data_IF_027073628789
#
_entry.id   IF_027073628789
#
_cell.length_a   1.000
_cell.length_b   1.000
_cell.length_c   1.000
_cell.angle_alpha   90.00
_cell.angle_beta   90.00
_cell.angle_gamma   90.00
#
_symmetry.space_group_name_H-M   'P 1'
#
loop_
_entity.id
_entity.type
_entity.pdbx_description
1 polymer ?
#
# COMPACT_ATOMS: atom_id res chain seq x y z
N UNK A 1 -20.09 -31.18 -19.97
CA UNK A 1 -21.37 -31.15 -20.33
C UNK A 1 -22.22 -31.38 -21.62
N UNK A 2 -21.63 -30.99 -22.92
CA UNK A 2 -21.88 -30.93 -24.09
C UNK A 2 -21.51 -32.61 -24.57
N UNK A 3 -20.57 -33.47 -23.71
CA UNK A 3 -20.59 -34.88 -23.86
C UNK A 3 -21.19 -36.07 -23.13
N UNK A 4 -21.86 -35.36 -21.82
CA UNK A 4 -22.82 -36.29 -21.02
C UNK A 4 -23.78 -36.01 -21.67
N UNK A 5 -24.31 -34.92 -21.92
CA UNK A 5 -25.88 -34.32 -22.38
C UNK A 5 -25.68 -34.00 -23.82
N UNK A 6 -25.49 -35.40 -24.46
CA UNK A 6 -25.49 -34.62 -26.22
C UNK A 6 -26.77 -34.45 -26.81
N UNK A 7 -28.24 -34.05 -26.12
CA UNK A 7 -29.47 -33.99 -26.16
C UNK A 7 -29.73 -33.54 -27.99
N UNK A 8 -28.88 -34.32 -29.01
CA UNK A 8 -29.40 -34.21 -30.58
C UNK A 8 -30.44 -33.76 -30.90
N UNK A 9 -31.65 -34.50 -30.62
CA UNK A 9 -32.71 -33.86 -30.99
C UNK A 9 -33.03 -32.07 -30.50
N UNK A 10 -32.76 -32.03 -29.62
CA UNK A 10 -33.16 -30.53 -29.28
C UNK A 10 -32.18 -29.14 -29.66
N UNK A 11 -33.15 -28.08 -30.43
CA UNK A 11 -32.97 -26.94 -30.91
C UNK A 11 -31.85 -25.90 -30.21
N UNK A 12 -30.94 -25.63 -31.30
CA UNK A 12 -30.33 -24.24 -30.17
C UNK A 12 -30.44 -23.50 -29.61
N UNK A 13 -30.41 -23.11 -28.85
CA UNK A 13 -31.10 -21.83 -27.75
C UNK A 13 -30.22 -20.52 -28.93
N UNK A 14 -31.33 -19.44 -29.38
CA UNK A 14 -30.89 -18.14 -29.24
C UNK A 14 -30.42 -17.44 -28.23
N UNK A 15 -29.71 -16.40 -28.76
CA UNK A 15 -28.98 -15.65 -27.34
C UNK A 15 -30.48 -14.73 -26.61
N UNK A 16 -31.74 -14.73 -26.82
CA UNK A 16 -32.72 -14.21 -26.11
C UNK A 16 -33.36 -15.22 -25.66
N UNK A 17 -33.95 -16.51 -26.08
CA UNK A 17 -33.90 -17.83 -25.68
C UNK A 17 -33.10 -17.99 -24.17
N UNK A 18 -31.91 -18.29 -24.53
CA UNK A 18 -30.65 -18.71 -23.69
C UNK A 18 -31.37 -17.53 -22.17
N UNK A 19 -31.11 -16.19 -22.20
CA UNK A 19 -31.32 -15.23 -21.03
C UNK A 19 -32.43 -15.50 -20.76
N UNK A 20 -33.84 -15.74 -21.25
CA UNK A 20 -35.23 -15.94 -20.84
C UNK A 20 -34.86 -16.69 -20.16
N UNK A 21 -34.79 -18.66 -20.77
CA UNK A 21 -34.44 -19.79 -19.83
C UNK A 21 -34.05 -19.40 -18.89
N UNK A 22 -32.65 -19.39 -18.94
CA UNK A 22 -31.77 -19.38 -17.54
C UNK A 22 -32.65 -18.32 -16.62
N UNK A 23 -33.16 -16.82 -16.98
CA UNK A 23 -34.23 -16.28 -15.82
C UNK A 23 -34.77 -17.11 -15.50
N UNK A 24 -35.87 -17.83 -16.08
CA UNK A 24 -37.01 -18.85 -15.92
C UNK A 24 -36.66 -19.96 -14.93
N UNK A 25 -35.05 -20.56 -15.08
CA UNK A 25 -35.00 -21.67 -14.29
C UNK A 25 -34.15 -21.41 -12.87
N UNK A 26 -34.25 -20.07 -12.83
CA UNK A 26 -33.35 -19.54 -11.55
C UNK A 26 -34.46 -18.67 -10.76
N UNK A 27 -35.57 -18.64 -11.61
CA UNK A 27 -36.53 -18.14 -10.61
C UNK A 27 -37.47 -19.22 -9.65
N UNK A 28 -37.28 -20.91 -10.34
CA UNK A 28 -37.70 -21.73 -9.30
C UNK A 28 -36.94 -21.48 -7.64
N UNK A 29 -38.42 -22.02 -7.15
CA UNK A 29 -37.91 -22.42 -5.69
C UNK A 29 -36.09 -23.07 -5.39
N UNK A 30 -35.98 -24.00 -6.00
CA UNK A 30 -34.50 -24.35 -5.34
C UNK A 30 -33.59 -23.49 -5.82
N UNK A 31 -33.39 -22.67 -6.26
CA UNK A 31 -32.24 -21.28 -5.65
C UNK A 31 -32.36 -20.19 -5.22
N UNK A 32 -33.98 -20.12 -4.35
CA UNK A 32 -34.37 -18.96 -3.28
C UNK A 32 -32.91 -19.44 -2.29
N UNK A 33 -32.31 -20.17 -2.49
CA UNK A 33 -31.50 -20.54 -0.83
C UNK A 33 -29.60 -20.11 -1.45
N UNK A 34 -29.80 -19.92 -2.87
CA UNK A 34 -28.57 -18.89 -3.21
C UNK A 34 -28.51 -17.63 -2.81
N UNK A 35 -27.65 -17.03 -2.33
CA UNK A 35 -27.01 -15.22 -2.47
C UNK A 35 -27.20 -14.93 -3.77
N UNK A 36 -27.35 -13.47 -3.74
CA UNK A 36 -27.64 -12.77 -4.94
C UNK A 36 -26.51 -12.71 -5.41
N UNK A 37 -25.22 -12.85 -5.03
CA UNK A 37 -23.85 -12.27 -5.47
C UNK A 37 -23.79 -13.16 -6.53
N UNK A 38 -23.83 -14.85 -6.22
CA UNK A 38 -23.85 -15.58 -7.19
C UNK A 38 -24.70 -15.94 -8.13
N UNK A 39 -25.93 -15.73 -7.64
CA UNK A 39 -26.82 -15.36 -8.74
C UNK A 39 -26.45 -14.44 -10.07
N UNK A 40 -25.96 -13.30 -9.13
CA UNK A 40 -25.38 -12.28 -10.42
C UNK A 40 -24.30 -12.25 -11.46
N UNK A 41 -23.28 -13.53 -10.69
CA UNK A 41 -22.34 -13.75 -11.21
C UNK A 41 -22.87 -14.83 -12.33
N UNK A 42 -23.73 -15.91 -12.49
CA UNK A 42 -24.30 -16.61 -13.08
C UNK A 42 -24.97 -16.02 -14.17
N UNK A 43 -25.83 -14.42 -13.78
CA UNK A 43 -26.52 -14.13 -14.80
C UNK A 43 -25.27 -13.32 -15.52
N UNK A 44 -24.14 -13.10 -15.43
CA UNK A 44 -22.75 -12.25 -15.81
C UNK A 44 -22.52 -13.50 -16.77
N UNK A 45 -22.53 -14.21 -16.13
CA UNK A 45 -21.53 -15.39 -17.41
C UNK A 45 -22.54 -15.92 -18.40
N UNK A 46 -23.51 -15.77 -17.88
CA UNK A 46 -24.81 -16.54 -19.05
C UNK A 46 -25.10 -15.32 -20.24
N UNK A 47 -24.84 -14.11 -19.63
CA UNK A 47 -24.97 -13.03 -20.82
C UNK A 47 -23.39 -12.97 -21.81
N UNK A 48 -22.12 -12.96 -20.41
CA UNK A 48 -21.40 -13.79 -21.69
C UNK A 48 -20.94 -14.61 -23.00
N UNK A 49 -21.46 -15.45 -22.40
CA UNK A 49 -22.27 -16.70 -23.32
C UNK A 49 -23.31 -16.67 -24.61
N UNK A 50 -24.23 -15.87 -24.22
CA UNK A 50 -25.02 -15.63 -25.09
C UNK A 50 -24.25 -13.95 -26.02
N UNK A 51 -23.38 -13.50 -25.76
CA UNK A 51 -22.80 -12.88 -26.34
C UNK A 51 -22.38 -13.54 -27.43
N UNK A 52 -21.73 -14.14 -27.27
CA UNK A 52 -20.57 -15.65 -28.16
C UNK A 52 -21.61 -15.91 -29.38
N UNK A 53 -22.61 -16.37 -28.64
CA UNK A 53 -23.35 -16.94 -30.12
C UNK A 53 -24.08 -15.95 -30.88
N UNK A 54 -24.33 -15.23 -30.33
CA UNK A 54 -24.88 -13.73 -30.89
C UNK A 54 -23.34 -13.52 -32.08
N UNK A 55 -22.46 -13.38 -31.79
CA UNK A 55 -21.05 -12.99 -32.63
C UNK A 55 -20.85 -14.02 -33.81
N UNK A 56 -21.15 -14.93 -33.41
CA UNK A 56 -21.07 -16.43 -33.76
C UNK A 56 -22.03 -16.59 -35.12
N UNK A 57 -23.00 -16.48 -34.93
CA UNK A 57 -24.48 -15.94 -35.55
C UNK A 57 -24.53 -15.03 -36.52
N UNK A 58 -24.05 -13.74 -36.13
CA UNK A 58 -23.82 -12.92 -36.76
C UNK A 58 -22.42 -12.91 -38.14
N UNK A 59 -21.39 -13.49 -37.58
CA UNK A 59 -20.50 -13.91 -38.28
C UNK A 59 -20.94 -14.38 -39.52
N UNK A 60 -21.81 -15.92 -39.33
CA UNK A 60 -21.77 -16.23 -40.18
C UNK A 60 -23.77 -16.62 -40.84
N UNK A 61 -24.42 -15.49 -40.38
CA UNK A 61 -25.74 -15.06 -40.88
C UNK A 61 -26.15 -16.27 -40.18
N UNK A 62 -27.31 -16.99 -39.52
CA UNK A 62 -27.28 -17.82 -38.81
C UNK A 62 -28.37 -17.24 -38.47
N UNK A 63 -29.56 -17.61 -38.77
CA UNK A 63 -31.01 -17.24 -38.50
C UNK A 63 -31.87 -17.92 -37.15
N UNK A 64 -32.17 -17.50 -36.30
CA UNK A 64 -32.41 -17.77 -35.13
C UNK A 64 -34.00 -19.26 -35.16
N UNK A 65 -34.52 -18.81 -36.18
CA UNK A 65 -35.48 -19.66 -36.49
C UNK A 65 -35.36 -21.25 -36.66
N UNK A 66 -34.04 -21.52 -37.04
CA UNK A 66 -33.50 -22.89 -37.07
C UNK A 66 -33.60 -23.27 -38.53
N UNK A 67 -33.65 -22.37 -39.80
CA UNK A 67 -34.32 -22.37 -41.19
C UNK A 67 -32.80 -22.47 -42.24
N UNK A 68 -31.32 -22.47 -41.49
CA UNK A 68 -30.85 -22.07 -42.42
C UNK A 68 -29.70 -23.75 -42.70
N UNK A 69 -29.28 -23.36 -43.74
CA UNK A 69 -28.73 -24.80 -44.77
C UNK A 69 -27.68 -23.73 -44.41
N UNK A 70 -26.31 -24.53 -44.44
CA UNK A 70 -26.05 -25.89 -43.57
C UNK A 70 -26.57 -26.05 -42.03
N UNK A 71 -27.07 -26.62 -41.71
CA UNK A 71 -27.50 -27.32 -40.48
C UNK A 71 -25.74 -27.35 -39.59
N UNK A 72 -25.19 -27.50 -40.21
CA UNK A 72 -23.97 -27.79 -39.50
C UNK A 72 -23.08 -26.43 -38.48
N UNK A 73 -23.86 -25.65 -39.16
CA UNK A 73 -23.58 -23.92 -38.64
C UNK A 73 -24.02 -23.63 -37.16
N UNK A 74 -25.14 -24.59 -36.64
CA UNK A 74 -25.94 -24.53 -35.48
C UNK A 74 -24.98 -25.59 -34.38
N UNK A 75 -24.01 -25.81 -34.46
CA UNK A 75 -23.35 -26.62 -34.24
C UNK A 75 -22.22 -25.86 -33.29
N UNK A 76 -21.47 -24.87 -33.88
CA UNK A 76 -20.48 -24.07 -33.29
C UNK A 76 -20.66 -23.24 -32.05
N UNK A 77 -21.54 -22.89 -31.78
CA UNK A 77 -21.87 -22.31 -30.66
C UNK A 77 -23.05 -23.11 -29.70
N UNK A 78 -23.49 -24.53 -29.82
CA UNK A 78 -24.85 -25.07 -29.70
C UNK A 78 -24.87 -25.09 -27.95
N UNK A 79 -26.33 -24.89 -27.60
CA UNK A 79 -26.45 -24.72 -26.18
C UNK A 79 -27.87 -25.37 -26.21
N UNK A 80 -28.23 -26.21 -25.47
CA UNK A 80 -29.70 -26.78 -25.30
C UNK A 80 -30.37 -26.14 -24.02
N UNK A 81 -31.74 -26.15 -24.13
CA UNK A 81 -32.40 -25.96 -22.67
C UNK A 81 -31.93 -27.18 -21.72
N UNK A 82 -32.01 -28.47 -22.02
CA UNK A 82 -31.26 -29.77 -20.86
C UNK A 82 -30.23 -29.30 -20.42
N UNK A 83 -29.28 -28.51 -21.39
CA UNK A 83 -28.02 -28.81 -20.83
C UNK A 83 -27.51 -27.46 -20.05
N UNK A 84 -28.43 -26.42 -20.59
CA UNK A 84 -28.61 -24.99 -19.45
C UNK A 84 -29.01 -25.61 -18.19
N UNK A 85 -30.32 -26.37 -17.79
CA UNK A 85 -30.88 -26.82 -16.67
C UNK A 85 -30.02 -27.29 -15.97
N UNK A 86 -29.53 -28.44 -16.51
CA UNK A 86 -28.30 -29.48 -15.68
C UNK A 86 -27.37 -28.21 -15.35
N UNK A 87 -26.76 -27.41 -16.38
CA UNK A 87 -25.32 -26.59 -15.90
C UNK A 87 -25.78 -25.86 -14.61
N UNK A 88 -26.99 -25.19 -14.44
CA UNK A 88 -27.85 -24.47 -13.43
C UNK A 88 -27.80 -25.07 -12.27
N UNK A 89 -28.01 -26.35 -12.19
CA UNK A 89 -28.31 -27.40 -10.84
C UNK A 89 -27.22 -27.73 -10.47
N UNK A 90 -26.04 -28.20 -11.57
CA UNK A 90 -24.89 -28.75 -11.23
C UNK A 90 -23.81 -27.62 -10.55
N UNK A 91 -23.94 -26.04 -10.78
CA UNK A 91 -23.90 -24.97 -10.28
C UNK A 91 -24.32 -24.72 -8.83
N UNK A 92 -25.59 -25.02 -8.78
CA UNK A 92 -26.32 -24.44 -7.33
C UNK A 92 -25.71 -26.03 -6.49
N UNK A 93 -25.75 -26.79 -6.64
CA UNK A 93 -25.54 -27.80 -5.86
C UNK A 93 -23.58 -27.58 -5.65
N UNK A 94 -22.75 -27.63 -6.66
CA UNK A 94 -21.08 -27.24 -6.13
C UNK A 94 -21.38 -25.56 -5.01
N UNK A 95 -21.86 -25.22 -5.49
CA UNK A 95 -22.57 -23.63 -3.96
C UNK A 95 -22.76 -24.38 -2.98
N UNK A 96 -24.17 -25.03 -2.92
CA UNK A 96 -24.70 -25.40 -1.47
C UNK A 96 -23.22 -25.98 -0.43
N UNK A 97 -22.61 -27.20 -1.25
CA UNK A 97 -21.61 -28.34 -1.07
C UNK A 97 -20.65 -27.51 -0.69
N UNK A 98 -19.93 -26.42 -0.89
CA UNK A 98 -19.10 -25.69 -0.77
C UNK A 98 -19.32 -24.61 0.67
N UNK A 99 -20.22 -24.44 1.24
CA UNK A 99 -20.93 -23.83 2.52
C UNK A 99 -19.64 -24.52 3.51
N UNK A 100 -19.12 -23.65 4.54
CA UNK A 100 -18.72 -24.18 5.82
C UNK A 100 -19.37 -24.61 6.74
N UNK A 101 -19.30 -26.22 6.99
CA UNK A 101 -20.20 -26.85 7.57
C UNK A 101 -20.85 -26.51 8.98
N UNK A 102 -21.58 -26.01 9.69
CA UNK A 102 -22.15 -25.59 11.09
C UNK A 102 -20.91 -26.76 11.90
N UNK A 103 -20.97 -26.16 13.02
CA UNK A 103 -19.44 -27.06 13.71
C UNK A 103 -18.13 -27.17 13.61
N UNK A 104 -17.81 -26.58 12.31
CA UNK A 104 -16.10 -26.75 11.74
C UNK A 104 -15.67 -25.79 12.76
N UNK A 105 -14.37 -26.62 13.03
CA UNK A 105 -13.36 -25.84 14.02
C UNK A 105 -12.71 -24.98 13.26
N UNK A 106 -13.06 -23.81 12.25
CA UNK A 106 -12.47 -23.07 11.55
C UNK A 106 -11.28 -22.34 12.08
N UNK A 107 -11.30 -21.93 13.99
CA UNK A 107 -10.23 -21.29 14.29
C UNK A 107 -8.76 -22.02 14.37
N UNK A 108 -8.97 -23.54 14.13
CA UNK A 108 -7.93 -24.67 14.64
C UNK A 108 -7.34 -24.69 13.10
N UNK A 109 -8.36 -24.96 12.27
CA UNK A 109 -7.82 -25.02 10.44
C UNK A 109 -7.09 -23.81 10.20
N UNK A 110 -7.21 -22.82 10.42
CA UNK A 110 -6.61 -21.11 10.61
C UNK A 110 -5.21 -21.06 11.38
N UNK A 111 -5.59 -21.34 12.08
CA UNK A 111 -4.26 -21.47 12.89
C UNK A 111 -3.36 -22.25 12.18
N UNK A 112 -3.36 -23.72 11.72
CA UNK A 112 -2.50 -24.62 11.17
C UNK A 112 -2.48 -24.01 9.70
N UNK A 113 -3.56 -23.30 8.73
CA UNK A 113 -3.07 -23.15 7.44
C UNK A 113 -1.92 -21.97 7.43
N UNK A 114 -1.81 -21.17 8.42
CA UNK A 114 -1.35 -19.65 9.06
C UNK A 114 0.12 -20.14 9.46
N UNK A 115 0.08 -21.23 10.61
CA UNK A 115 1.12 -21.81 10.78
C UNK A 115 2.11 -22.86 10.30
N UNK A 116 1.74 -23.42 9.51
CA UNK A 116 2.76 -24.39 8.92
C UNK A 116 3.57 -24.04 7.40
N UNK A 117 2.98 -23.28 6.90
CA UNK A 117 3.68 -22.03 5.92
C UNK A 117 4.93 -21.89 6.91
N UNK A 118 5.20 -21.57 7.59
CA UNK A 118 6.12 -20.53 8.70
C UNK A 118 7.01 -21.55 8.95
N UNK A 119 6.79 -23.14 8.76
CA UNK A 119 8.34 -24.18 8.92
C UNK A 119 8.61 -24.20 7.34
N UNK A 120 8.25 -23.84 6.29
CA UNK A 120 8.73 -24.48 4.90
C UNK A 120 9.59 -22.72 4.54
N UNK A 121 9.47 -21.32 5.27
CA UNK A 121 9.32 -20.44 5.09
C UNK A 121 11.30 -20.38 5.66
N UNK A 122 12.08 -20.86 4.62
CA UNK A 122 13.54 -20.69 4.82
C UNK A 122 14.20 -19.48 5.30
N UNK A 123 15.21 -18.56 5.89
CA UNK A 123 15.38 -17.45 6.29
C UNK A 123 16.20 -16.70 4.87
N UNK A 124 15.11 -16.64 4.12
CA UNK A 124 15.61 -15.10 3.08
C UNK A 124 14.92 -14.01 3.90
N UNK A 125 16.11 -13.64 4.74
CA UNK A 125 15.44 -12.31 5.63
C UNK A 125 15.42 -11.02 5.09
N UNK A 126 16.20 -11.11 3.53
CA UNK A 126 16.47 -10.19 2.82
C UNK A 126 15.66 -10.01 1.58
N UNK A 127 14.61 -9.45 0.89
CA UNK A 127 14.28 -9.11 -0.09
C UNK A 127 14.42 -7.24 -0.01
N UNK A 128 14.83 -6.87 -0.99
CA UNK A 128 14.88 -5.82 -1.77
C UNK A 128 13.17 -5.13 -2.69
N UNK A 129 12.54 -3.92 -1.82
CA UNK A 129 10.92 -3.85 -2.94
C UNK A 129 11.30 -3.88 -3.72
N UNK A 130 11.69 -4.09 -4.77
CA UNK A 130 12.16 -3.57 -5.94
C UNK A 130 13.00 -2.62 -6.42
N UNK A 131 14.04 -1.77 -5.07
CA UNK A 131 14.68 -1.01 -4.94
C UNK A 131 15.73 -2.06 -4.48
N UNK A 132 17.02 -1.74 -5.18
CA UNK A 132 18.54 -2.14 -4.37
C UNK A 132 18.63 -1.23 -3.00
N UNK A 133 18.01 -0.21 -2.36
CA UNK A 133 18.47 0.43 -1.19
C UNK A 133 17.50 -0.06 -0.08
N UNK A 134 16.23 -0.43 0.09
CA UNK A 134 15.22 -0.74 1.10
C UNK A 134 15.43 -2.25 1.46
N UNK A 135 15.89 -2.47 2.30
CA UNK A 135 15.75 -3.91 3.10
C UNK A 135 14.44 -3.81 3.61
N UNK A 136 13.79 -5.06 3.26
CA UNK A 136 11.95 -4.96 4.01
C UNK A 136 12.42 -6.38 5.10
N UNK A 137 12.41 -6.27 6.14
CA UNK A 137 11.62 -7.91 7.18
C UNK A 137 10.80 -8.81 6.37
N UNK A 138 11.53 -9.92 6.57
CA UNK A 138 10.09 -10.92 5.33
C UNK A 138 10.40 -12.09 6.08
N UNK A 139 9.63 -13.19 5.88
CA UNK A 139 8.86 -14.27 6.16
C UNK A 139 8.47 -14.54 8.26
N UNK A 140 9.26 -15.33 8.13
CA UNK A 140 8.80 -15.70 9.80
C UNK A 140 8.77 -14.49 10.20
N UNK A 141 9.70 -13.89 10.90
CA UNK A 141 9.80 -12.50 11.46
C UNK A 141 9.17 -11.59 11.49
N UNK A 142 8.06 -11.26 10.18
CA UNK A 142 7.68 -10.45 10.04
C UNK A 142 6.06 -10.80 10.28
N UNK A 143 5.52 -12.27 10.21
CA UNK A 143 4.49 -13.06 10.33
C UNK A 143 4.30 -12.76 11.99
N UNK A 144 5.60 -12.87 12.59
CA UNK A 144 5.84 -12.56 14.25
C UNK A 144 5.48 -11.20 14.19
N UNK A 145 5.96 -9.94 13.64
CA UNK A 145 5.56 -8.73 13.92
C UNK A 145 4.37 -8.60 13.93
N UNK A 146 3.36 -8.92 12.65
CA UNK A 146 2.01 -8.67 12.61
C UNK A 146 1.49 -9.03 13.77
N UNK A 147 1.43 -10.78 13.54
CA UNK A 147 0.60 -11.30 14.82
C UNK A 147 0.84 -10.71 16.17
N UNK A 148 1.84 -10.73 17.06
CA UNK A 148 1.92 -9.51 17.91
C UNK A 148 1.64 -8.50 18.13
N UNK A 149 0.81 -7.71 16.85
CA UNK A 149 1.12 -6.73 16.77
C UNK A 149 1.65 -5.32 17.50
N UNK A 150 2.90 -5.55 17.35
CA UNK A 150 4.59 -4.76 18.15
C UNK A 150 3.97 -2.98 17.46
N UNK A 151 4.04 -2.31 18.66
CA UNK A 151 4.04 -0.86 18.18
C UNK A 151 5.30 -0.60 17.67
N UNK A 152 6.27 -0.74 17.53
CA UNK A 152 7.30 -0.71 16.70
C UNK A 152 8.02 -2.06 15.93
N UNK A 153 8.44 -2.19 14.72
CA UNK A 153 9.20 -2.66 14.22
C UNK A 153 10.03 -2.35 13.40
N UNK A 154 11.29 -3.19 13.02
CA UNK A 154 12.18 -2.91 12.41
C UNK A 154 12.60 -2.19 11.03
N UNK A 155 11.79 -2.77 10.44
CA UNK A 155 11.74 -2.01 9.24
C UNK A 155 10.23 -1.28 8.53
N UNK A 156 9.86 0.11 9.04
CA UNK A 156 8.97 0.70 8.59
C UNK A 156 8.99 1.83 7.79
N UNK A 157 8.09 1.35 6.64
CA UNK A 157 7.77 1.42 5.60
C UNK A 157 6.53 2.45 5.18
N UNK A 158 6.66 3.31 4.44
CA UNK A 158 5.24 4.14 4.28
C UNK A 158 5.91 4.10 2.88
N UNK A 159 4.48 3.66 2.22
CA UNK A 159 4.77 4.09 0.48
C UNK A 159 3.33 5.48 0.20
N UNK A 160 4.34 6.47 -0.26
CA UNK A 160 3.65 7.58 -0.43
C UNK A 160 3.45 7.59 -2.28
N UNK A 161 2.34 7.50 -1.96
CA UNK A 161 2.00 8.16 -4.11
C UNK A 161 1.75 9.42 -4.37
N UNK A 162 2.72 10.11 -5.28
CA UNK A 162 2.89 11.62 -5.73
C UNK A 162 1.52 11.73 -6.35
N UNK A 163 1.00 13.11 -6.06
CA UNK A 163 -0.16 13.68 -6.51
C UNK A 163 0.25 13.96 -8.34
N UNK A 164 1.19 14.27 -8.48
CA UNK A 164 2.03 13.99 -9.94
C UNK A 164 3.14 13.31 -10.03
N UNK A 165 2.89 12.15 -10.97
CA UNK A 165 4.19 11.31 -10.65
C UNK A 165 4.95 11.20 -11.86
N UNK A 166 4.57 12.46 -12.59
CA UNK A 166 5.43 12.28 -14.32
C UNK A 166 6.28 13.35 -14.03
N UNK A 167 6.57 13.52 -13.07
CA UNK A 167 7.85 14.65 -13.01
C UNK A 167 8.80 14.35 -11.72
N UNK A 168 9.83 13.80 -12.17
CA UNK A 168 10.90 14.04 -11.12
C UNK A 168 11.67 14.67 -10.44
N UNK A 169 11.27 16.05 -10.82
CA UNK A 169 11.79 17.47 -9.87
C UNK A 169 10.65 17.31 -9.13
N UNK A 170 9.52 17.11 -9.01
CA UNK A 170 8.53 17.29 -8.28
C UNK A 170 8.54 15.89 -7.31
N UNK A 171 9.18 14.68 -7.81
CA UNK A 171 9.48 13.96 -6.87
C UNK A 171 10.48 14.47 -5.77
N UNK A 172 11.58 14.76 -6.28
CA UNK A 172 12.58 15.52 -5.61
C UNK A 172 12.22 16.64 -4.91
N UNK A 173 11.37 17.24 -4.88
CA UNK A 173 11.03 18.35 -4.34
C UNK A 173 9.94 18.21 -3.03
N UNK A 174 8.87 16.68 -3.18
CA UNK A 174 8.26 16.38 -2.48
C UNK A 174 9.19 15.75 -1.36
N UNK A 175 9.90 14.77 -1.62
CA UNK A 175 11.02 13.97 -1.24
C UNK A 175 11.80 14.65 -0.39
N UNK A 176 12.36 15.73 -0.93
CA UNK A 176 12.88 17.15 0.33
C UNK A 176 12.07 17.56 1.41
N UNK A 177 11.27 17.89 1.32
CA UNK A 177 9.80 17.94 2.41
C UNK A 177 9.62 17.15 3.75
N UNK A 178 10.17 15.61 3.56
CA UNK A 178 9.41 14.40 3.65
C UNK A 178 11.13 14.11 4.60
N UNK A 179 11.99 13.78 3.85
CA UNK A 179 13.39 13.37 4.57
C UNK A 179 13.84 14.23 5.20
N UNK A 180 14.00 13.81 6.76
CA UNK A 180 14.93 14.39 7.63
C UNK A 180 16.26 15.04 7.19
N UNK A 181 16.29 16.05 7.38
CA UNK A 181 17.88 17.05 6.36
C UNK A 181 18.21 18.23 8.16
N UNK A 182 19.31 17.55 8.78
CA UNK A 182 20.13 17.90 9.58
C UNK A 182 20.73 19.72 9.17
N UNK A 183 20.89 20.27 10.30
CA UNK A 183 21.39 21.28 9.94
C UNK A 183 23.31 21.37 9.73
N UNK A 184 23.92 20.36 10.03
CA UNK A 184 25.47 20.07 9.84
C UNK A 184 25.21 19.62 8.19
N UNK A 185 24.25 18.63 7.60
CA UNK A 185 24.72 18.38 6.16
C UNK A 185 23.84 20.06 5.25
N UNK A 186 23.76 20.87 5.75
CA UNK A 186 23.67 22.16 4.60
C UNK A 186 24.50 23.21 5.01
N UNK A 187 25.32 23.18 6.10
CA UNK A 187 26.22 24.16 6.62
C UNK A 187 27.78 23.45 5.74
N UNK A 188 28.41 24.47 5.37
CA UNK A 188 29.74 24.62 5.07
C UNK A 188 30.63 24.03 6.01
N UNK A 189 30.22 25.15 7.04
CA UNK A 189 31.21 24.68 8.51
C UNK A 189 30.40 25.76 9.20
N UNK A 190 30.34 25.06 10.85
CA UNK A 190 30.25 25.79 11.81
C UNK A 190 31.78 25.91 12.83
N UNK A 191 32.09 27.21 12.97
CA UNK A 191 33.18 27.36 13.59
C UNK A 191 32.44 27.98 14.97
N UNK A 192 33.92 28.23 16.08
CA UNK A 192 33.42 29.44 17.09
C UNK A 192 34.37 30.22 17.16
N UNK A 193 33.91 31.85 17.21
CA UNK A 193 34.53 32.77 17.09
C UNK A 193 34.64 33.64 18.21
N UNK A 194 35.88 33.53 18.87
CA UNK A 194 36.57 34.20 20.23
C UNK A 194 36.82 36.25 20.04
N UNK A 195 35.64 36.96 20.13
CA UNK A 195 36.65 38.30 20.10
C UNK A 195 36.30 38.97 21.57
N UNK A 196 37.23 39.65 21.83
CA UNK A 196 37.61 40.20 23.27
C UNK A 196 36.04 40.45 23.78
N UNK A 197 35.11 40.68 23.34
CA UNK A 197 34.08 41.35 23.91
C UNK A 197 33.04 40.42 24.10
N UNK A 198 32.73 39.26 23.07
CA UNK A 198 31.84 38.34 22.24
C UNK A 198 32.28 37.11 21.87
N UNK A 199 31.89 36.04 22.27
CA UNK A 199 31.66 34.66 21.45
C UNK A 199 30.45 34.01 21.40
N UNK A 200 30.51 33.31 20.07
CA UNK A 200 29.59 33.28 19.24
C UNK A 200 29.66 31.76 18.66
N UNK A 201 29.07 30.92 18.08
CA UNK A 201 29.06 30.04 17.31
C UNK A 201 28.90 30.71 15.81
N UNK A 202 29.70 30.48 14.85
CA UNK A 202 28.75 30.95 13.61
C UNK A 202 28.62 29.86 12.86
N UNK A 203 27.50 30.17 11.90
CA UNK A 203 27.30 28.95 10.88
C UNK A 203 26.71 29.45 9.54
N UNK A 204 27.60 28.87 9.07
CA UNK A 204 27.69 29.54 7.54
C UNK A 204 26.88 28.00 6.38
N UNK A 205 25.42 28.50 6.03
CA UNK A 205 24.75 27.97 5.05
C UNK A 205 25.14 27.91 3.52
N UNK A 206 25.27 26.24 3.08
CA UNK A 206 25.24 26.09 1.70
C UNK A 206 24.51 25.97 1.23
N UNK A 207 24.12 27.43 0.16
CA UNK A 207 23.10 28.07 -0.59
C UNK A 207 22.54 27.07 -1.90
N UNK A 208 24.66 26.70 -1.95
CA UNK A 208 24.53 25.61 -3.53
C UNK A 208 23.56 24.55 -2.78
N UNK A 209 24.15 23.61 -1.94
CA UNK A 209 23.17 22.67 -1.27
C UNK A 209 21.45 22.66 -0.91
N UNK A 210 21.79 23.62 -0.91
CA UNK A 210 19.75 24.09 -0.50
C UNK A 210 19.42 23.66 -1.86
N UNK A 211 20.21 24.98 -2.63
CA UNK A 211 19.50 24.85 -3.78
C UNK A 211 19.43 23.91 -4.83
N UNK A 212 20.40 22.46 -4.88
CA UNK A 212 20.75 21.47 -5.87
C UNK A 212 19.68 20.54 -4.96
N UNK A 213 19.15 20.42 -3.85
CA UNK A 213 18.40 19.40 -3.33
C UNK A 213 16.99 20.07 -3.25
N UNK A 214 16.99 21.33 -3.68
CA UNK A 214 15.04 22.07 -3.50
C UNK A 214 14.53 22.20 -2.45
N UNK A 215 15.68 22.59 -1.32
CA UNK A 215 14.95 22.57 0.01
C UNK A 215 14.48 24.03 0.09
N UNK A 216 13.16 24.19 0.75
CA UNK A 216 12.40 25.33 1.07
C UNK A 216 13.40 25.98 2.29
N UNK A 217 14.21 26.31 2.24
CA UNK A 217 14.88 26.71 4.29
C UNK A 217 15.99 27.66 3.52
N UNK A 218 16.06 29.17 4.94
CA UNK A 218 16.47 30.21 4.57
C UNK A 218 16.96 30.47 5.83
N UNK A 219 17.78 31.16 5.89
CA UNK A 219 18.45 31.46 7.25
C UNK A 219 17.38 32.28 8.73
N UNK A 220 16.57 32.60 8.02
CA UNK A 220 15.47 32.64 8.90
C UNK A 220 14.85 31.86 9.63
N UNK A 221 14.70 30.65 8.63
CA UNK A 221 13.60 29.42 8.82
C UNK A 221 14.86 28.66 9.84
N UNK A 222 16.28 28.58 9.44
CA UNK A 222 17.23 28.06 10.44
C UNK A 222 17.13 27.94 11.74
N UNK A 223 17.08 29.93 11.58
CA UNK A 223 16.98 30.18 13.45
C UNK A 223 15.40 29.95 14.47
N UNK A 224 13.95 29.91 13.00
CA UNK A 224 12.89 29.18 13.86
C UNK A 224 13.59 27.91 14.51
N UNK A 225 14.14 26.94 12.92
CA UNK A 225 14.87 25.00 13.91
C UNK A 225 15.58 25.11 15.25
N UNK A 226 16.22 26.03 15.06
CA UNK A 226 17.42 25.88 16.32
C UNK A 226 16.26 26.48 17.44
N UNK A 227 15.51 27.42 17.59
CA UNK A 227 14.73 28.02 18.66
C UNK A 227 13.49 26.98 19.16
N UNK A 228 13.08 25.59 18.02
CA UNK A 228 12.01 25.12 18.42
C UNK A 228 12.96 23.44 19.06
N UNK A 229 13.82 23.57 18.70
CA UNK A 229 14.98 22.60 19.21
C UNK A 229 14.67 22.58 20.55
N UNK A 230 15.28 21.34 20.81
CA UNK A 230 15.56 20.98 22.00
C UNK A 230 16.93 21.91 22.85
N UNK A 231 17.56 22.60 21.93
CA UNK A 231 18.65 23.65 22.93
C UNK A 231 17.51 24.88 22.98
N UNK A 232 17.74 25.03 24.64
CA UNK A 232 17.19 25.93 25.19
C UNK A 232 17.73 27.66 24.89
N UNK A 233 17.70 27.47 23.77
CA UNK A 233 18.53 28.91 22.71
C UNK A 233 17.26 29.70 22.93
N UNK A 234 17.68 30.80 23.42
CA UNK A 234 16.19 32.27 22.66
C UNK A 234 16.77 32.27 22.09
N UNK A 235 15.77 33.36 21.34
CA UNK A 235 15.00 34.21 19.83
C UNK A 235 16.41 35.15 19.74
N UNK A 236 16.31 36.13 21.08
CA UNK A 236 17.08 36.89 20.85
C UNK A 236 18.73 36.69 20.84
N UNK A 237 19.21 35.77 21.08
CA UNK A 237 20.24 34.99 20.96
C UNK A 237 20.94 34.08 19.57
N UNK A 238 19.90 34.12 18.73
CA UNK A 238 20.23 33.99 17.38
C UNK A 238 20.28 34.98 16.54
N UNK A 239 21.75 35.67 15.92
CA UNK A 239 21.11 36.75 14.60
C UNK A 239 21.62 36.14 13.64
N UNK A 240 20.89 36.61 12.65
CA UNK A 240 20.78 36.07 11.22
C UNK A 240 21.79 36.98 10.62
N UNK A 241 22.94 37.24 9.50
CA UNK A 241 23.80 38.12 9.04
C UNK A 241 23.66 38.00 7.64
N UNK A 242 23.11 38.11 6.50
CA UNK A 242 22.83 38.02 5.62
C UNK A 242 22.16 36.77 4.66
N UNK A 243 21.97 36.38 4.40
CA UNK A 243 21.17 35.04 3.78
C UNK A 243 21.37 33.59 3.87
N UNK A 244 22.83 33.72 4.05
CA UNK A 244 23.92 32.64 4.79
C UNK A 244 24.30 32.42 6.04
N UNK A 245 24.11 33.32 7.30
CA UNK A 245 25.28 33.30 8.20
C UNK A 245 24.15 33.31 8.97
N UNK A 246 24.28 32.42 10.47
CA UNK A 246 23.15 32.99 11.40
C UNK A 246 24.52 32.56 12.45
N UNK A 247 24.20 33.27 13.30
CA UNK A 247 24.98 33.27 15.06
C UNK A 247 24.28 33.05 15.86
N UNK A 248 25.19 32.19 16.49
CA UNK A 248 24.24 31.32 17.98
C UNK A 248 25.19 32.15 19.38
N UNK A 249 24.44 32.78 19.80
CA UNK A 249 25.32 33.36 21.37
C UNK A 249 25.14 32.24 22.57
N UNK A 250 25.86 31.97 22.80
CA UNK A 250 25.93 30.86 24.11
C UNK A 250 25.22 31.90 25.40
N UNK A 251 24.16 31.21 26.37
CA UNK A 251 23.92 32.23 27.73
C UNK A 251 24.63 31.15 28.56
N UNK A 252 25.03 31.77 29.19
CA UNK A 252 25.68 31.69 30.44
C UNK A 252 24.58 31.16 31.26
N UNK A 253 24.84 29.53 32.07
CA UNK A 253 23.59 28.54 32.94
C UNK A 253 24.14 28.88 34.05
N UNK A 254 23.43 28.89 35.51
CA UNK A 254 24.09 29.14 36.67
C UNK A 254 24.74 27.65 37.25
N UNK A 255 24.77 26.92 36.56
CA UNK A 255 25.39 25.40 36.70
C UNK A 255 26.41 25.07 35.53
N UNK A 256 26.50 25.91 34.51
CA UNK A 256 27.71 25.53 34.12
C UNK A 256 28.30 27.10 32.97
N UNK A 257 29.56 26.55 33.01
CA UNK A 257 30.73 28.03 32.22
C UNK A 257 30.13 28.04 31.03
N UNK A 258 30.45 28.96 30.01
CA UNK A 258 30.18 29.45 29.17
C UNK A 258 30.95 28.58 28.60
N UNK A 259 32.05 28.27 28.49
CA UNK A 259 32.85 27.51 27.11
C UNK A 259 32.62 26.25 27.45
N UNK A 260 31.69 25.35 28.45
CA UNK A 260 31.41 24.48 28.52
C UNK A 260 29.91 24.20 27.50
N UNK A 261 29.05 25.17 27.65
CA UNK A 261 27.92 25.67 27.18
C UNK A 261 28.09 25.50 25.40
N UNK A 262 29.33 26.59 25.12
CA UNK A 262 29.72 26.72 23.63
C UNK A 262 30.14 25.50 23.22
N UNK A 263 30.55 24.33 24.11
CA UNK A 263 31.22 23.06 23.53
C UNK A 263 29.77 22.03 23.36
N UNK A 264 29.11 22.30 24.32
CA UNK A 264 27.82 21.46 23.92
C UNK A 264 27.06 22.13 22.57
N UNK A 265 26.92 23.26 22.65
CA UNK A 265 26.48 23.91 21.41
C UNK A 265 26.54 23.23 20.07
N UNK A 266 28.31 23.50 20.16
CA UNK A 266 28.50 22.86 18.98
C UNK A 266 28.29 21.49 18.59
N UNK A 267 28.49 20.61 19.82
CA UNK A 267 28.38 19.18 19.62
C UNK A 267 26.64 18.79 18.63
N UNK A 268 25.94 19.51 19.37
CA UNK A 268 24.59 19.41 19.01
C UNK A 268 23.76 20.24 17.75
N UNK A 269 24.01 21.40 17.40
CA UNK A 269 23.58 22.32 16.55
C UNK A 269 23.32 21.74 15.05
N UNK A 270 24.43 20.80 15.03
CA UNK A 270 24.66 20.53 13.82
C UNK A 270 23.54 19.00 13.71
N UNK A 271 23.25 18.84 14.70
CA UNK A 271 21.68 17.66 15.07
C UNK A 271 20.02 18.20 14.76
N UNK A 272 20.09 19.60 14.66
CA UNK A 272 19.25 19.91 15.13
C UNK A 272 18.77 19.99 13.70
N UNK A 273 17.10 19.37 13.41
CA UNK A 273 16.36 19.24 12.36
C UNK A 273 15.77 20.54 11.81
N UNK A 274 16.58 20.74 10.51
CA UNK A 274 15.89 22.20 9.89
C UNK A 274 14.60 21.85 8.81
N UNK A 275 14.37 20.74 8.09
CA UNK A 275 13.36 20.22 6.81
C UNK A 275 13.33 19.16 7.38
N UNK A 276 11.95 18.24 7.14
CA UNK A 276 11.75 17.56 7.02
C UNK A 276 10.74 16.38 8.37
N UNK A 277 10.53 15.53 7.94
CA UNK A 277 9.96 14.80 9.26
C UNK A 277 10.83 14.33 10.32
N UNK A 278 10.79 15.11 11.55
CA UNK A 278 11.84 13.73 12.45
C UNK A 278 12.43 12.57 12.35
N UNK A 279 11.18 11.62 12.47
CA UNK A 279 10.68 10.50 12.57
C UNK A 279 11.02 9.78 11.55
N UNK A 280 11.59 10.16 10.37
CA UNK A 280 11.78 9.60 9.15
C UNK A 280 13.36 9.61 9.27
N UNK A 281 13.89 8.29 8.37
CA UNK A 281 15.23 8.04 8.50
C UNK A 281 15.60 8.75 7.09
N UNK A 282 14.79 8.25 6.00
CA UNK A 282 15.18 7.99 4.47
C UNK A 282 13.88 8.15 3.59
N UNK A 283 14.20 8.55 2.50
CA UNK A 283 13.13 8.71 1.58
C UNK A 283 13.99 8.62 -0.14
N UNK A 284 13.34 7.34 -0.28
CA UNK A 284 13.79 7.19 -1.76
C UNK A 284 12.83 6.70 -2.82
N UNK A 285 12.52 7.19 -4.18
CA UNK A 285 11.92 7.71 -4.83
C UNK A 285 11.82 6.31 -5.86
N UNK A 286 11.27 5.70 -6.07
CA UNK A 286 11.08 4.21 -7.08
C UNK A 286 10.21 4.92 -8.20
N UNK A 287 10.78 4.45 -9.26
CA UNK A 287 10.31 4.04 -10.92
C UNK A 287 9.69 3.22 -11.23
N UNK A 288 7.91 3.57 -11.43
CA UNK A 288 7.10 1.83 -11.88
C UNK A 288 7.05 2.11 -13.09
N UNK A 289 7.84 0.83 -13.71
CA UNK A 289 7.74 0.51 -15.63
C UNK A 289 6.69 0.11 -16.27
N UNK A 290 5.88 -0.35 -15.03
CA UNK A 290 4.64 -1.60 -15.46
C UNK A 290 3.70 -0.72 -16.58
N UNK A 291 3.37 0.08 -16.57
CA UNK A 291 2.29 0.73 -17.59
C UNK A 291 2.92 1.49 -19.34
N UNK A 292 3.78 1.22 -19.20
CA UNK A 292 5.03 2.33 -20.45
C UNK A 292 4.57 3.64 -20.31
N UNK A 293 4.42 4.05 -18.85
CA UNK A 293 4.49 5.40 -18.23
C UNK A 293 5.57 5.15 -17.23
N UNK A 294 6.35 5.77 -17.29
CA UNK A 294 7.26 5.84 -15.92
C UNK A 294 6.41 6.85 -14.71
N UNK A 295 6.10 6.31 -13.39
CA UNK A 295 5.57 6.75 -12.75
C UNK A 295 6.53 6.99 -11.72
N UNK A 296 6.22 8.16 -10.61
CA UNK A 296 7.23 8.10 -9.80
C UNK A 296 6.55 7.85 -8.41
N UNK A 297 6.75 6.99 -7.30
CA UNK A 297 6.23 6.83 -6.14
C UNK A 297 7.36 7.10 -5.01
N UNK A 298 6.95 7.80 -3.64
CA UNK A 298 8.52 7.64 -2.77
C UNK A 298 7.83 6.32 -1.83
N UNK A 299 9.14 5.80 -1.17
CA UNK A 299 9.35 5.06 -0.22
C UNK A 299 10.04 5.62 0.60
N UNK A 300 9.18 5.80 2.13
CA UNK A 300 9.78 6.49 3.00
C UNK A 300 10.28 5.69 4.31
N UNK A 301 11.11 5.39 4.41
CA UNK A 301 11.73 4.56 5.95
C UNK A 301 11.19 5.22 7.12
N UNK A 302 10.25 5.30 8.09
CA UNK A 302 9.93 5.86 9.28
C UNK A 302 8.46 5.47 9.57
N UNK A 303 7.84 5.81 10.92
CA UNK A 303 7.01 5.82 11.65
C UNK A 303 5.84 6.69 12.05
N UNK A 304 5.91 7.44 11.12
CA UNK A 304 4.58 8.59 11.03
C UNK A 304 3.98 9.01 9.79
N UNK A 305 2.95 7.85 9.61
CA UNK A 305 2.27 8.40 8.93
C UNK A 305 1.54 9.37 7.98
N UNK A 306 0.97 9.82 9.79
CA UNK A 306 0.23 11.55 9.29
C UNK A 306 0.69 12.26 9.36
N UNK A 307 2.01 12.75 9.22
CA UNK A 307 2.85 13.37 8.83
C UNK A 307 3.49 13.64 6.92
N UNK A 308 3.19 12.15 7.03
CA UNK A 308 3.74 12.00 5.41
C UNK A 308 1.96 12.38 4.72
N UNK A 309 1.01 12.06 5.30
CA UNK A 309 -0.07 12.38 4.44
C UNK A 309 -0.20 13.63 4.02
N UNK A 310 -0.17 14.15 5.22
CA UNK A 310 -0.34 15.99 4.86
C UNK A 310 0.18 16.50 4.38
N UNK A 311 1.82 16.12 4.11
CA UNK A 311 2.70 17.10 3.36
C UNK A 311 2.33 17.33 2.02
N UNK A 312 2.29 18.40 0.98
CA UNK A 312 2.03 18.85 0.04
C UNK A 312 2.89 18.01 -1.03
N UNK A 313 1.54 17.84 -2.17
CA UNK A 313 2.55 17.13 -2.87
C UNK A 313 2.42 15.41 -3.01
N UNK A 314 2.17 15.10 -1.98
CA UNK A 314 1.71 13.38 -1.44
C UNK A 314 0.13 13.52 -1.38
N UNK A 315 -0.07 12.36 -2.42
CA UNK A 315 -1.66 12.15 -2.55
C UNK A 315 -2.30 11.30 -1.36
N UNK A 316 -2.37 11.52 -0.31
CA UNK A 316 -2.44 10.75 1.11
C UNK A 316 -3.90 9.84 1.20
N UNK A 317 -4.58 9.98 -0.17
CA UNK A 317 -5.55 9.13 -0.06
C UNK A 317 -4.97 7.35 -0.91
N UNK A 318 -4.20 7.55 -1.18
CA UNK A 318 -3.22 6.46 -1.64
C UNK A 318 -1.86 6.30 -0.94
N UNK A 319 -2.01 6.57 -0.07
CA UNK A 319 -0.67 6.70 0.86
C UNK A 319 -0.92 5.12 1.82
N UNK A 320 -0.05 4.24 1.60
CA UNK A 320 -0.10 2.99 2.89
C UNK A 320 1.44 3.11 3.98
N UNK A 321 1.27 2.14 4.80
CA UNK A 321 2.14 2.08 5.73
C UNK A 321 2.28 0.32 6.13
N UNK A 322 3.42 -0.27 6.25
CA UNK A 322 3.51 -1.92 6.80
C UNK A 322 3.14 -1.82 8.48
N UNK A 323 3.62 -0.52 9.19
CA UNK A 323 3.09 -0.69 10.59
C UNK A 323 1.56 -0.47 10.62
N UNK A 324 0.58 -1.50 11.32
CA UNK A 324 -0.32 -1.97 11.47
C UNK A 324 -0.95 -0.83 12.71
N UNK A 325 -0.01 -0.78 13.23
CA UNK A 325 -0.30 0.37 15.34
C UNK A 325 -0.47 1.72 14.32
N UNK A 326 0.44 2.41 13.55
CA UNK A 326 0.29 3.35 12.98
C UNK A 326 -0.94 3.46 12.01
N UNK A 327 -1.33 2.43 11.05
CA UNK A 327 -2.25 2.81 10.70
C UNK A 327 -3.52 2.90 11.22
N UNK A 328 -4.04 2.31 12.34
CA UNK A 328 -5.00 2.11 13.32
C UNK A 328 -5.30 3.68 13.98
N UNK A 329 -3.85 4.28 14.88
CA UNK A 329 -3.71 5.32 15.03
C UNK A 329 -4.46 7.13 14.40
N UNK A 330 -4.01 6.45 12.72
CA UNK A 330 -4.16 7.75 12.46
C UNK A 330 -5.30 7.38 10.76
N UNK A 331 -5.76 5.85 10.79
CA UNK A 331 -7.12 6.04 9.56
C UNK A 331 -7.99 5.13 10.65
N UNK A 332 -7.76 4.21 11.86
CA UNK A 332 -8.66 3.79 12.69
C UNK A 332 -8.62 2.20 12.28
N UNK A 333 -9.62 1.48 13.17
CA UNK A 333 -9.37 -0.34 13.55
C UNK A 333 -9.56 -0.96 11.90
N UNK A 334 -10.72 -0.47 10.57
CA UNK A 334 -10.99 -1.09 10.08
C UNK A 334 -9.71 -1.09 8.77
N UNK A 335 -9.49 -0.10 9.04
CA UNK A 335 -7.91 0.19 7.61
C UNK A 335 -6.69 -1.13 8.70
N UNK A 336 -6.36 -0.74 9.79
CA UNK A 336 -5.29 -1.48 10.36
C UNK A 336 -5.73 -2.88 9.93
N UNK A 337 -6.84 -3.65 10.20
CA UNK A 337 -7.41 -4.73 9.61
C UNK A 337 -7.68 -4.94 8.32
N UNK A 338 -7.84 -3.63 7.21
CA UNK A 338 -7.04 -4.38 5.98
C UNK A 338 -5.64 -4.35 5.65
N UNK A 339 -4.81 -3.88 6.16
CA UNK A 339 -3.44 -3.95 6.79
C UNK A 339 -3.10 -5.36 6.67
N UNK A 340 -3.24 -5.85 8.17
CA UNK A 340 -2.99 -6.98 8.61
C UNK A 340 -3.40 -8.13 7.40
N UNK A 341 -4.67 -8.05 6.74
CA UNK A 341 -4.58 -8.92 5.82
C UNK A 341 -3.70 -8.84 4.70
N UNK A 342 -3.70 -7.66 4.03
CA UNK A 342 -2.62 -7.02 3.07
C UNK A 342 -0.90 -7.64 3.56
N UNK A 343 -0.72 -7.29 4.30
CA UNK A 343 1.02 -7.37 4.88
C UNK A 343 1.07 -9.24 4.92
N UNK A 344 0.04 -10.03 5.33
CA UNK A 344 0.32 -11.23 5.74
C UNK A 344 0.23 -11.81 4.00
N UNK A 345 -0.63 -11.57 3.69
CA UNK A 345 -0.75 -12.09 2.07
C UNK A 345 0.58 -11.63 1.36
N UNK A 346 0.74 -10.42 1.05
CA UNK A 346 1.95 -9.96 0.39
C UNK A 346 3.25 -11.02 1.29
N UNK A 347 3.25 -11.14 2.63
CA UNK A 347 4.79 -12.34 3.05
C UNK A 347 4.98 -13.38 2.52
N UNK A 348 3.46 -14.47 2.32
CA UNK A 348 3.22 -15.36 2.17
C UNK A 348 3.60 -15.29 0.42
N UNK A 349 2.75 -14.89 -0.38
CA UNK A 349 3.13 -14.83 -1.94
C UNK A 349 4.57 -14.40 -2.04
N UNK A 350 5.13 -13.58 -1.66
CA UNK A 350 6.71 -13.66 -1.84
C UNK A 350 7.52 -14.83 -1.65
N UNK A 351 7.04 -15.57 -0.77
CA UNK A 351 7.66 -17.05 -0.17
C UNK A 351 7.46 -17.83 -1.68
N UNK A 352 6.50 -17.65 -2.60
CA UNK A 352 6.05 -18.62 -3.25
C UNK A 352 4.56 -19.55 -2.76
N UNK A 353 4.18 -19.10 -1.35
CA UNK A 353 3.41 -19.38 -0.81
C UNK A 353 2.17 -19.21 -1.09
N UNK A 354 0.96 -19.91 -1.31
CA UNK A 354 -0.71 -19.51 -1.01
C UNK A 354 -1.54 -20.25 0.00
N UNK A 355 -1.95 -19.03 0.31
CA UNK A 355 -3.16 -19.15 1.94
C UNK A 355 -4.46 -18.62 1.09
N UNK A 356 -5.35 -19.18 1.80
CA UNK A 356 -7.01 -18.89 0.91
C UNK A 356 -6.78 -17.19 1.67
N UNK A 357 -7.65 -16.26 1.21
CA UNK A 357 -8.17 -14.84 2.39
C UNK A 357 -8.64 -15.23 3.15
N UNK A 358 -9.83 -16.24 2.91
CA UNK A 358 -10.47 -16.14 4.33
C UNK A 358 -9.86 -16.91 5.33
N UNK A 359 -8.73 -17.35 6.09
CA UNK A 359 -8.16 -17.78 6.81
C UNK A 359 -7.36 -16.29 7.58
N UNK A 360 -6.27 -16.11 6.71
CA UNK A 360 -5.81 -14.76 7.03
C UNK A 360 -6.92 -13.48 7.32
N UNK A 361 -8.67 -13.41 7.06
CA UNK A 361 -9.32 -12.69 6.90
C UNK A 361 -9.91 -12.93 8.32
N UNK A 362 -10.71 -14.15 9.01
CA UNK A 362 -10.81 -14.63 9.97
C UNK A 362 -9.92 -14.19 11.10
N UNK A 363 -7.87 -14.52 11.04
CA UNK A 363 -7.26 -13.83 11.76
C UNK A 363 -7.45 -12.34 12.01
N UNK A 364 -7.29 -11.01 11.16
CA UNK A 364 -7.79 -10.67 11.52
C UNK A 364 -8.69 -9.92 11.78
N UNK A 365 -9.90 -9.94 11.57
CA UNK A 365 -11.09 -10.04 12.15
C UNK A 365 -11.02 -10.22 14.02
N UNK A 366 -10.65 -11.63 14.23
CA UNK A 366 -10.45 -11.92 15.11
C UNK A 366 -9.09 -10.86 16.29
N UNK A 367 -8.61 -10.38 15.63
CA UNK A 367 -7.35 -9.40 16.32
C UNK A 367 -8.31 -8.08 16.34
N UNK A 368 -8.79 -7.62 15.57
CA UNK A 368 -9.99 -5.93 15.58
C UNK A 368 -11.57 -6.39 15.92
N UNK A 369 -11.79 -7.60 16.49
CA UNK A 369 -13.33 -7.41 17.04
C UNK A 369 -13.69 -6.29 18.54
N UNK A 370 -12.55 -6.33 19.32
CA UNK A 370 -12.51 -5.57 20.18
C UNK A 370 -11.75 -4.05 20.09
#
# INVERSE_FOLDING_TARGET
>A
LKAVYPCRSEPALSKNELVLTAESIMKKNEFLCCQDSFLQEIKKFIKAVSEKIKKTRDKYGINDNGTTEPRVLYQLDRITPTQLEKFLETCRDKYMRAQMEPGSAVGALCAQSIGEPGTQMTLKTFHFAGVASMNITLGVPRIKEIINASKAISTPIITAQLDKDDDPDFARLVKGRIEKTLLGEISEYIEEVFLPDDCFILVKLSLERIRLLRLEVNAETVRYSICVSKLRVKPGDIAVHGEAVVCVTPRENSKSSMYYVLQSLKEELPKVVVQGIPEVSRAVIHIDEQSGKEKYKLLVEGDNLRAVMATHGVKGTKTSSNNTYEVEKTLGIEAARTTIINEIQYTMVNHGMSIDRRHVMLLSDLMTYK
#
